data_IF_128117485107
#
_entry.id   IF_128117485107
#
_cell.length_a   1.000
_cell.length_b   1.000
_cell.length_c   1.000
_cell.angle_alpha   90.00
_cell.angle_beta   90.00
_cell.angle_gamma   90.00
#
_symmetry.space_group_name_H-M   'P 1'
#
loop_
_entity.id
_entity.type
_entity.pdbx_description
1 polymer ?
#
# COMPACT_ATOMS: atom_id res chain seq x y z
N UNK A 1 0.26 -36.04 -11.71
CA UNK A 1 -0.04 -34.78 -10.91
C UNK A 1 0.12 -34.32 -9.42
N UNK A 2 0.79 -33.81 -8.79
CA UNK A 2 0.81 -33.44 -6.95
C UNK A 2 -0.14 -33.47 -6.42
N UNK A 3 -1.06 -33.60 -5.67
CA UNK A 3 -2.22 -33.72 -4.88
C UNK A 3 -2.05 -32.94 -3.75
N UNK A 4 -2.23 -31.62 -3.61
CA UNK A 4 -2.24 -30.48 -2.78
C UNK A 4 -3.20 -30.75 -1.27
N UNK A 5 -2.62 -30.98 -1.07
CA UNK A 5 -3.64 -30.85 0.96
C UNK A 5 -3.19 -29.01 1.25
N UNK A 6 -4.78 -28.87 1.38
CA UNK A 6 -5.22 -27.63 1.89
C UNK A 6 -6.76 -27.80 2.65
N UNK A 7 -6.13 -27.21 4.18
CA UNK A 7 -7.67 -26.76 4.78
C UNK A 7 -7.98 -25.33 5.01
N UNK A 8 -9.18 -25.16 5.62
CA UNK A 8 -9.86 -23.64 5.34
C UNK A 8 -10.80 -23.91 6.58
N UNK A 9 -10.28 -22.98 7.52
CA UNK A 9 -10.83 -22.51 8.65
C UNK A 9 -11.48 -21.05 8.76
N UNK A 10 -12.36 -20.87 9.76
CA UNK A 10 -13.47 -19.73 9.56
C UNK A 10 -12.70 -18.80 10.73
N UNK A 11 -12.30 -17.63 10.60
CA UNK A 11 -11.89 -16.69 12.00
C UNK A 11 -12.56 -15.75 11.90
N UNK A 12 -12.81 -15.70 12.99
CA UNK A 12 -13.79 -14.41 13.46
C UNK A 12 -13.31 -13.12 13.22
N UNK A 13 -12.07 -13.23 13.25
CA UNK A 13 -11.60 -11.84 13.06
C UNK A 13 -10.22 -11.82 12.36
N UNK A 14 -9.87 -11.19 11.13
CA UNK A 14 -8.61 -11.13 10.73
C UNK A 14 -7.59 -10.66 11.70
N UNK A 15 -6.29 -11.10 11.93
CA UNK A 15 -5.04 -10.45 13.27
C UNK A 15 -4.52 -9.39 12.76
N UNK A 16 -5.16 -8.03 12.95
CA UNK A 16 -4.76 -6.88 12.84
C UNK A 16 -3.31 -6.88 12.68
N UNK A 17 -2.47 -6.43 11.74
CA UNK A 17 -1.07 -6.64 11.59
C UNK A 17 -0.56 -5.08 12.40
N UNK A 18 -0.03 -5.04 13.61
CA UNK A 18 0.91 -3.87 14.51
C UNK A 18 1.93 -3.10 13.27
N UNK A 19 1.49 -1.90 12.73
CA UNK A 19 2.66 -1.44 11.90
C UNK A 19 3.53 -0.73 12.82
N UNK A 20 4.71 -0.64 12.48
CA UNK A 20 5.39 0.25 13.47
C UNK A 20 5.57 1.82 13.29
N UNK A 21 5.04 2.60 13.99
CA UNK A 21 5.33 3.86 13.70
C UNK A 21 6.49 4.12 13.12
N UNK A 22 6.71 4.99 11.55
CA UNK A 22 8.24 5.31 10.96
C UNK A 22 8.92 4.64 10.10
N UNK A 23 7.66 4.49 8.81
CA UNK A 23 8.00 4.11 7.87
C UNK A 23 9.29 4.99 7.24
N UNK A 24 10.47 4.57 6.35
CA UNK A 24 11.24 5.34 5.20
C UNK A 24 10.43 5.99 4.06
N UNK A 25 8.73 5.47 4.29
CA UNK A 25 7.51 5.27 3.11
C UNK A 25 6.39 6.39 3.21
N UNK A 26 6.76 6.76 4.66
CA UNK A 26 5.54 7.33 5.60
C UNK A 26 6.02 9.21 4.80
N UNK A 27 6.96 9.46 4.40
CA UNK A 27 6.86 11.24 4.07
C UNK A 27 6.29 11.16 2.76
N UNK A 28 6.51 10.10 1.91
CA UNK A 28 5.64 10.03 0.59
C UNK A 28 4.27 10.51 0.60
N UNK A 29 3.50 9.64 1.41
CA UNK A 29 2.15 9.95 1.68
C UNK A 29 1.86 11.01 2.30
N UNK A 30 2.42 11.91 3.10
CA UNK A 30 2.79 12.83 3.89
C UNK A 30 3.07 14.48 3.25
N UNK A 31 4.04 14.00 1.89
CA UNK A 31 4.21 15.25 0.73
C UNK A 31 2.40 15.09 -0.28
N UNK A 32 2.44 13.80 -0.35
CA UNK A 32 1.20 13.42 -0.91
C UNK A 32 -0.18 14.27 -0.61
N UNK A 33 -0.57 13.95 0.40
CA UNK A 33 -1.40 14.41 1.48
C UNK A 33 -1.58 15.79 1.31
N UNK A 34 -0.53 16.60 1.65
CA UNK A 34 -0.15 17.80 1.79
C UNK A 34 -0.10 18.81 0.11
N UNK A 35 -0.25 18.19 -0.50
CA UNK A 35 -0.01 18.30 -2.07
C UNK A 35 -1.27 18.51 -2.67
N UNK A 36 -1.62 19.49 -3.53
CA UNK A 36 -2.44 20.61 -4.66
C UNK A 36 -3.01 19.36 -5.53
N UNK A 37 -1.97 18.40 -6.01
CA UNK A 37 -2.73 17.58 -6.90
C UNK A 37 -3.20 15.79 -6.36
N UNK A 38 -4.18 15.70 -7.35
CA UNK A 38 -5.23 14.71 -6.98
C UNK A 38 -4.36 13.26 -7.77
N UNK A 39 -3.97 13.32 -8.76
CA UNK A 39 -3.56 12.24 -8.74
C UNK A 39 -1.48 12.44 -9.04
N UNK A 40 -0.47 11.44 -8.83
CA UNK A 40 1.01 11.16 -8.79
C UNK A 40 1.24 10.00 -8.74
N UNK A 41 2.50 10.23 -9.99
CA UNK A 41 3.48 9.42 -10.25
C UNK A 41 4.39 10.00 -9.18
N UNK A 42 4.82 8.50 -8.39
CA UNK A 42 5.84 7.62 -7.19
C UNK A 42 6.83 6.59 -8.17
N UNK A 43 7.90 7.23 -8.39
CA UNK A 43 8.91 6.62 -8.43
C UNK A 43 10.38 6.55 -7.53
N UNK A 44 10.76 5.66 -7.20
CA UNK A 44 11.81 5.49 -6.20
C UNK A 44 12.94 4.74 -6.69
N UNK A 45 14.09 5.84 -6.92
CA UNK A 45 15.44 4.83 -7.40
C UNK A 45 15.60 3.16 -7.05
N UNK A 46 15.76 1.94 -7.90
CA UNK A 46 15.89 0.68 -7.23
C UNK A 46 14.99 0.21 -6.37
N UNK A 47 13.61 0.80 -6.88
CA UNK A 47 12.49 0.24 -6.29
C UNK A 47 11.52 0.16 -7.49
N UNK A 48 10.98 -1.20 -7.50
CA UNK A 48 9.47 -1.89 -8.12
C UNK A 48 8.46 -1.44 -8.05
N UNK A 49 7.41 -0.90 -8.23
CA UNK A 49 6.33 -0.13 -8.49
C UNK A 49 4.93 -1.36 -7.87
N UNK A 50 5.57 -2.60 -8.12
CA UNK A 50 4.38 -3.53 -7.10
C UNK A 50 5.37 -3.72 -5.82
N UNK A 51 6.09 -3.41 -5.23
CA UNK A 51 7.14 -3.33 -4.14
C UNK A 51 6.70 -2.12 -3.33
N UNK A 52 6.57 -0.66 -4.14
CA UNK A 52 6.19 0.50 -3.45
C UNK A 52 4.75 0.46 -3.35
N UNK A 53 3.67 -0.49 -3.63
CA UNK A 53 2.77 -0.22 -3.95
C UNK A 53 2.17 -1.18 -2.37
N UNK A 54 2.92 -2.14 -2.58
CA UNK A 54 2.87 -2.72 -1.29
C UNK A 54 3.26 -2.08 -0.25
N UNK A 55 4.26 -1.54 0.01
CA UNK A 55 4.56 -0.67 1.66
C UNK A 55 3.41 0.53 1.35
N UNK A 56 3.41 1.31 0.62
CA UNK A 56 2.13 2.46 0.39
C UNK A 56 1.15 2.38 0.87
N UNK A 57 0.18 0.60 0.26
CA UNK A 57 -0.68 0.62 0.64
C UNK A 57 -0.73 -0.12 2.46
N UNK A 58 0.29 -0.74 2.44
CA UNK A 58 0.44 -0.93 4.17
C UNK A 58 0.62 0.15 5.16
N UNK A 59 1.13 1.55 4.37
CA UNK A 59 1.12 2.36 5.61
C UNK A 59 -0.36 2.96 5.58
N UNK A 60 -0.82 3.33 4.31
CA UNK A 60 -2.53 3.48 4.12
C UNK A 60 -3.55 3.02 5.42
N UNK A 61 -3.15 1.95 5.25
CA UNK A 61 -3.63 0.47 5.98
C UNK A 61 -3.64 0.79 7.44
N UNK A 62 -2.30 1.32 7.77
CA UNK A 62 -1.94 1.59 9.01
C UNK A 62 -2.17 2.92 9.83
N UNK A 63 -2.38 4.11 8.76
CA UNK A 63 -3.25 5.21 9.47
C UNK A 63 -4.58 5.74 8.93
N UNK A 64 -5.54 4.21 8.88
CA UNK A 64 -6.75 3.92 8.19
C UNK A 64 -6.87 5.15 7.51
N UNK A 65 -6.31 5.88 6.47
CA UNK A 65 -6.42 6.26 5.05
C UNK A 65 -7.22 5.81 4.09
N UNK A 66 -7.39 5.04 4.20
CA UNK A 66 -7.87 4.03 2.48
C UNK A 66 -8.67 4.63 2.09
N UNK A 67 -9.68 5.54 2.98
CA UNK A 67 -10.90 6.07 1.87
C UNK A 67 -10.32 7.21 1.32
N UNK A 68 -9.12 7.70 1.51
CA UNK A 68 -9.03 9.27 0.87
C UNK A 68 -7.54 8.84 0.11
N UNK A 69 -6.59 8.35 0.38
CA UNK A 69 -5.93 7.81 -1.03
C UNK A 69 -5.87 6.07 -1.01
N UNK A 70 -5.46 5.94 -2.60
CA UNK A 70 -5.35 4.78 -3.25
C UNK A 70 -4.35 4.34 -3.90
N UNK A 71 -3.56 3.41 -3.85
CA UNK A 71 -2.08 3.58 -4.83
C UNK A 71 -2.61 2.36 -6.07
N UNK A 72 -2.49 2.61 -6.93
CA UNK A 72 -2.50 1.72 -8.68
C UNK A 72 -1.43 1.64 -9.24
N UNK A 73 -1.18 0.53 -9.89
CA UNK A 73 0.06 0.28 -10.95
C UNK A 73 -0.55 0.20 -11.67
N UNK A 74 0.25 0.95 -12.79
CA UNK A 74 -0.01 0.60 -14.42
C UNK A 74 1.41 0.79 -15.12
N UNK A 75 1.90 -0.05 -16.00
CA UNK A 75 2.85 -0.38 -16.72
C UNK A 75 4.35 -0.16 -16.31
N UNK A 76 4.43 -0.86 -14.56
CA UNK A 76 5.75 -0.86 -13.83
C UNK A 76 5.80 0.64 -13.35
N UNK A 77 4.73 1.58 -13.26
CA UNK A 77 4.83 2.89 -12.53
C UNK A 77 3.63 2.80 -11.47
N UNK A 78 4.05 3.05 -10.30
CA UNK A 78 3.18 3.26 -8.91
C UNK A 78 2.59 4.93 -9.23
N UNK A 79 1.23 4.91 -8.86
CA UNK A 79 0.66 5.99 -9.12
C UNK A 79 -0.07 6.11 -7.36
N UNK A 80 -0.62 7.40 -6.85
CA UNK A 80 -1.31 7.77 -5.98
C UNK A 80 -2.10 8.46 -6.35
N UNK A 81 -3.69 8.57 -6.04
CA UNK A 81 -4.68 9.37 -6.12
C UNK A 81 -5.67 9.36 -5.05
N UNK A 82 -6.14 10.47 -4.66
CA UNK A 82 -7.15 11.17 -4.10
C UNK A 82 -8.46 10.82 -4.29
N UNK A 83 -9.26 10.09 -3.34
CA UNK A 83 -10.92 9.75 -3.31
C UNK A 83 -11.48 10.81 -2.73
#
# INVERSE_FOLDING_TARGET
>A
MSEIKFDLQPVTKKPSRKYRKGSKYDPILDSFMSGEYNLVKVEVENKDANYLRTQLNKRIEARDIGEKVKVSVVNNVAYLEKM
#
